data_IF_351786830671
#
_entry.id   IF_351786830671
#
_cell.length_a   1.000
_cell.length_b   1.000
_cell.length_c   1.000
_cell.angle_alpha   90.00
_cell.angle_beta   90.00
_cell.angle_gamma   90.00
#
_symmetry.space_group_name_H-M   'P 1'
#
loop_
_entity.id
_entity.type
_entity.pdbx_description
1 polymer ?
#
# COMPACT_ATOMS: atom_id res chain seq x y z
N UNK A 1 2.31 -19.36 14.82
CA UNK A 1 2.01 -18.90 13.67
C UNK A 1 3.47 -18.54 12.99
N UNK A 2 3.56 -19.11 11.60
CA UNK A 2 4.43 -18.46 10.73
C UNK A 2 4.56 -17.26 10.56
N UNK A 3 5.28 -16.23 11.20
CA UNK A 3 5.75 -14.88 10.36
C UNK A 3 5.45 -14.90 9.13
N UNK A 4 5.13 -13.86 8.06
CA UNK A 4 5.22 -13.54 6.97
C UNK A 4 6.74 -12.77 6.65
N UNK A 5 7.24 -12.60 5.38
CA UNK A 5 8.16 -11.85 4.81
C UNK A 5 7.58 -11.08 4.12
N UNK A 6 7.90 -9.58 3.94
CA UNK A 6 7.59 -8.56 3.08
C UNK A 6 8.72 -8.39 2.61
N UNK A 7 8.78 -7.92 1.43
CA UNK A 7 9.69 -7.20 0.57
C UNK A 7 9.03 -5.50 0.06
N UNK A 8 9.63 -4.63 1.13
CA UNK A 8 9.29 -3.28 0.34
C UNK A 8 10.22 -2.91 -0.61
N UNK A 9 9.32 -2.08 -1.59
CA UNK A 9 10.09 -1.40 -2.71
C UNK A 9 10.25 0.03 -2.72
N UNK A 10 11.06 0.33 -2.03
CA UNK A 10 11.78 1.74 -1.22
C UNK A 10 11.99 2.62 -3.21
N UNK A 11 11.80 1.78 -4.03
CA UNK A 11 12.22 2.45 -5.19
C UNK A 11 11.86 4.35 -5.68
N UNK A 12 12.43 4.88 -6.70
CA UNK A 12 12.47 5.69 -6.95
C UNK A 12 11.30 6.21 -7.76
N UNK A 13 11.36 4.88 -9.24
CA UNK A 13 10.28 4.63 -9.62
C UNK A 13 9.87 3.01 -10.32
N UNK A 14 8.94 3.15 -10.50
CA UNK A 14 8.52 1.83 -11.18
C UNK A 14 9.19 0.58 -11.96
N UNK A 15 9.72 1.53 -12.98
CA UNK A 15 10.75 0.87 -13.65
C UNK A 15 12.40 -0.34 -12.67
N UNK A 16 12.54 0.77 -11.53
CA UNK A 16 13.86 0.02 -10.76
C UNK A 16 12.56 -1.02 -10.01
N UNK A 17 11.76 -0.75 -9.23
CA UNK A 17 11.13 -2.30 -8.80
C UNK A 17 10.47 -3.19 -9.50
N UNK A 18 10.45 -2.93 -10.92
CA UNK A 18 10.62 -4.14 -11.72
C UNK A 18 11.27 -4.80 -12.10
N UNK A 19 12.79 -4.40 -12.24
CA UNK A 19 14.06 -5.10 -11.99
C UNK A 19 14.16 -6.24 -11.15
N UNK A 20 13.75 -5.34 -9.37
CA UNK A 20 13.95 -6.20 -8.61
C UNK A 20 12.67 -7.38 -8.72
N UNK A 21 11.65 -7.23 -9.15
CA UNK A 21 10.78 -8.65 -8.82
C UNK A 21 11.30 -9.35 -10.30
N UNK A 22 12.28 -8.52 -11.15
CA UNK A 22 12.51 -9.76 -12.29
C UNK A 22 13.45 -10.53 -12.25
N UNK A 23 14.12 -10.31 -10.81
CA UNK A 23 15.11 -11.21 -10.17
C UNK A 23 14.59 -12.60 -9.29
N UNK A 24 13.11 -12.92 -9.33
CA UNK A 24 12.20 -14.53 -9.14
C UNK A 24 11.72 -13.77 -7.51
N UNK A 25 12.73 -12.42 -6.93
CA UNK A 25 12.13 -12.27 -5.06
C UNK A 25 10.93 -12.35 -4.87
N UNK A 26 9.92 -11.93 -5.87
CA UNK A 26 8.16 -12.02 -5.40
C UNK A 26 8.03 -13.40 -5.23
N UNK A 27 8.62 -14.39 -5.68
CA UNK A 27 8.16 -15.52 -5.25
C UNK A 27 8.65 -16.16 -3.32
N UNK A 28 9.79 -15.47 -2.94
CA UNK A 28 10.13 -15.66 -2.06
C UNK A 28 9.58 -15.22 -0.70
N UNK A 29 8.66 -14.11 -1.16
CA UNK A 29 7.84 -13.30 -0.02
C UNK A 29 7.05 -13.72 0.11
N UNK A 30 5.91 -12.88 0.99
CA UNK A 30 4.31 -13.24 1.11
C UNK A 30 3.73 -11.99 0.88
N UNK A 31 3.94 -10.63 0.77
CA UNK A 31 3.90 -9.52 0.61
C UNK A 31 4.80 -8.62 -0.08
N UNK A 32 4.37 -8.19 -1.11
CA UNK A 32 5.09 -7.00 -2.04
C UNK A 32 4.43 -5.62 -1.76
N UNK A 33 5.74 -4.63 -0.80
CA UNK A 33 5.28 -3.37 -1.12
C UNK A 33 5.56 -2.07 -2.17
N UNK A 34 4.33 -1.54 -2.38
CA UNK A 34 4.50 -0.14 -3.37
C UNK A 34 5.02 0.41 -1.92
N UNK A 35 6.48 1.14 -2.29
CA UNK A 35 6.90 1.73 -0.82
C UNK A 35 6.41 3.23 -1.74
N UNK A 36 6.78 3.97 -0.28
CA UNK A 36 6.47 5.69 0.22
C UNK A 36 6.97 6.14 -1.19
N UNK A 37 8.12 6.33 -1.75
CA UNK A 37 9.13 7.23 -2.56
C UNK A 37 8.52 7.19 -3.82
N UNK A 38 7.74 5.69 -4.09
CA UNK A 38 7.53 5.28 -5.54
C UNK A 38 6.22 5.84 -5.94
N UNK A 39 5.10 5.56 -4.61
CA UNK A 39 4.01 6.29 -4.76
C UNK A 39 3.96 7.85 -4.41
N UNK A 40 4.53 8.27 -4.23
CA UNK A 40 4.58 9.59 -3.74
C UNK A 40 5.03 10.11 -4.59
N UNK A 41 5.72 9.57 -5.91
CA UNK A 41 6.29 10.40 -7.29
C UNK A 41 5.33 9.80 -8.57
N UNK A 42 5.12 9.12 -8.54
CA UNK A 42 4.19 8.74 -9.45
C UNK A 42 2.82 8.67 -9.63
N UNK A 43 2.53 8.44 -8.42
CA UNK A 43 1.12 8.50 -7.75
C UNK A 43 0.33 7.08 -7.69
N UNK A 44 -0.61 7.42 -6.92
CA UNK A 44 -1.98 5.98 -6.69
C UNK A 44 -1.49 5.21 -7.92
N UNK A 45 -1.81 5.40 -9.11
CA UNK A 45 -1.85 4.23 -10.00
C UNK A 45 -0.64 3.34 -10.08
N UNK A 46 0.28 3.41 -9.28
CA UNK A 46 1.25 2.42 -9.02
C UNK A 46 0.55 1.40 -8.83
N UNK A 47 0.04 1.31 -7.55
CA UNK A 47 -0.62 0.26 -7.14
C UNK A 47 -1.37 -0.68 -8.11
N UNK A 48 -2.42 -0.08 -8.79
CA UNK A 48 -3.04 -0.59 -9.94
C UNK A 48 -1.99 -1.64 -10.56
N UNK A 49 -1.00 -0.92 -11.06
CA UNK A 49 -0.18 -1.96 -11.59
C UNK A 49 0.50 -3.06 -11.12
N UNK A 50 0.92 -2.94 -10.30
CA UNK A 50 1.70 -3.69 -9.42
C UNK A 50 0.61 -4.69 -8.74
N UNK A 51 -0.43 -4.69 -9.13
CA UNK A 51 -1.55 -5.93 -8.66
C UNK A 51 -1.94 -6.29 -9.74
N UNK A 52 -1.85 -5.47 -11.34
CA UNK A 52 -2.16 -6.29 -12.26
C UNK A 52 -0.98 -6.96 -12.71
N UNK A 53 0.31 -6.67 -11.81
CA UNK A 53 1.82 -7.70 -12.38
C UNK A 53 1.79 -8.95 -11.39
N UNK A 54 1.05 -8.81 -9.99
CA UNK A 54 1.14 -9.31 -9.06
C UNK A 54 -0.44 -10.09 -8.53
N UNK A 55 -0.96 -10.75 -9.46
CA UNK A 55 -2.28 -11.23 -8.80
C UNK A 55 -3.11 -11.73 -7.51
N UNK A 56 -1.83 -12.86 -7.65
CA UNK A 56 -1.96 -13.51 -6.55
C UNK A 56 -0.76 -13.24 -5.74
N UNK A 57 -0.37 -12.12 -5.34
CA UNK A 57 0.50 -11.64 -3.92
C UNK A 57 -0.34 -10.48 -2.87
N UNK A 58 0.38 -10.72 -2.09
CA UNK A 58 -0.45 -10.19 -0.71
C UNK A 58 0.22 -8.41 -0.86
N UNK A 59 -0.75 -7.33 -1.39
CA UNK A 59 0.13 -6.42 -1.84
C UNK A 59 -0.09 -5.15 -0.62
N UNK A 60 0.40 -4.64 -0.20
CA UNK A 60 0.79 -3.29 0.58
C UNK A 60 1.03 -2.15 -0.28
N UNK A 61 0.14 -1.29 0.01
CA UNK A 61 0.30 0.40 -0.32
C UNK A 61 0.45 1.44 0.94
N UNK A 62 2.29 1.77 0.74
CA UNK A 62 2.50 2.63 1.79
C UNK A 62 2.84 3.97 1.28
N UNK A 63 1.69 4.64 1.80
CA UNK A 63 1.51 6.36 1.52
C UNK A 63 1.57 7.12 3.21
N UNK A 64 1.46 6.36 3.99
CA UNK A 64 1.23 7.02 5.22
C UNK A 64 0.13 7.95 5.29
N UNK A 65 -1.09 7.62 5.05
CA UNK A 65 -2.14 8.57 4.99
C UNK A 65 -2.31 9.49 5.95
N UNK A 66 -2.28 11.07 6.16
CA UNK A 66 -2.43 11.66 7.32
C UNK A 66 -3.37 12.47 6.91
N UNK A 67 -3.84 12.88 5.96
CA UNK A 67 -5.25 13.32 5.51
C UNK A 67 -5.64 12.96 4.57
N UNK A 68 -6.91 14.18 3.86
CA UNK A 68 -8.05 13.32 2.62
C UNK A 68 -8.30 12.48 2.72
N UNK A 69 -8.70 11.75 3.57
CA UNK A 69 -8.69 10.30 3.23
C UNK A 69 -9.36 9.11 2.33
N UNK A 70 -11.05 10.67 2.09
CA UNK A 70 -11.78 9.69 0.89
C UNK A 70 -10.82 10.23 -0.04
N UNK A 71 -10.04 11.13 -0.72
CA UNK A 71 -9.23 11.13 -1.65
C UNK A 71 -8.12 10.34 -1.64
N UNK A 72 -7.39 10.40 -1.06
CA UNK A 72 -5.68 10.07 -0.78
C UNK A 72 -6.80 8.34 -0.98
N UNK A 73 -7.21 7.99 0.08
CA UNK A 73 -7.68 6.55 0.29
C UNK A 73 -8.23 6.24 -0.81
N UNK A 74 -9.02 6.41 -1.23
CA UNK A 74 -10.12 6.13 -2.91
C UNK A 74 -8.63 6.06 -3.81
N UNK A 75 -7.88 6.94 -4.41
CA UNK A 75 -6.59 6.56 -4.94
C UNK A 75 -6.44 5.59 -4.82
N UNK A 76 -5.45 5.09 -3.46
CA UNK A 76 -5.10 3.86 -3.13
C UNK A 76 -5.62 2.28 -3.59
N UNK A 77 -7.04 2.68 -2.43
CA UNK A 77 -8.20 1.66 -2.75
C UNK A 77 -8.53 1.15 -4.42
N UNK A 78 -8.52 2.14 -5.49
CA UNK A 78 -8.64 1.57 -6.33
C UNK A 78 -7.42 0.59 -7.51
N UNK A 79 -6.05 0.91 -6.60
CA UNK A 79 -5.36 -0.34 -6.76
C UNK A 79 -5.62 -2.00 -6.22
N UNK A 80 -6.90 -2.25 -5.33
CA UNK A 80 -6.87 -3.31 -4.94
C UNK A 80 -5.88 -3.62 -3.90
N UNK A 81 -4.81 -2.81 -3.50
CA UNK A 81 -4.16 -3.54 -2.10
C UNK A 81 -4.86 -4.22 -0.82
N UNK A 82 -4.23 -5.26 -0.38
CA UNK A 82 -4.41 -6.35 0.79
C UNK A 82 -4.29 -5.02 1.98
N UNK A 83 -3.15 -4.45 1.81
CA UNK A 83 -2.68 -3.29 3.13
C UNK A 83 -2.86 -2.25 2.29
N UNK A 84 -2.71 -0.83 3.41
CA UNK A 84 -2.57 0.54 3.04
C UNK A 84 -2.39 0.97 4.36
N UNK A 85 -1.23 1.68 4.39
CA UNK A 85 -0.71 2.63 5.89
C UNK A 85 -1.68 3.80 6.13
N UNK A 86 -1.93 4.36 7.20
CA UNK A 86 -2.29 5.54 8.22
C UNK A 86 -1.45 5.93 9.03
N UNK A 87 -1.11 6.90 9.24
CA UNK A 87 -0.07 7.58 10.27
C UNK A 87 -0.62 7.88 11.65
N UNK A 88 -0.18 7.38 12.33
CA UNK A 88 -1.24 7.73 14.06
C UNK A 88 -1.34 9.02 14.17
N UNK A 89 -0.83 9.99 13.26
CA UNK A 89 -0.86 11.18 13.56
C UNK A 89 -1.97 12.46 13.11
N UNK A 90 -2.81 11.57 12.38
CA UNK A 90 -3.96 11.67 11.69
C UNK A 90 -5.15 11.38 12.12
N UNK A 91 -6.10 13.07 11.90
CA UNK A 91 -7.53 13.00 12.45
C UNK A 91 -8.54 11.96 12.58
N UNK A 92 -9.19 11.07 13.84
CA UNK A 92 -10.10 9.90 13.20
C UNK A 92 -10.62 9.77 12.09
N UNK A 93 -11.55 11.05 11.77
CA UNK A 93 -12.24 11.44 10.90
C UNK A 93 -11.55 11.03 9.47
N UNK A 94 -10.12 10.94 9.34
CA UNK A 94 -9.24 10.27 8.32
C UNK A 94 -9.31 9.28 7.94
N UNK A 95 -9.36 8.01 8.90
CA UNK A 95 -9.39 6.97 9.15
C UNK A 95 -10.94 6.16 8.93
N UNK A 96 -11.97 7.38 8.93
CA UNK A 96 -13.16 6.93 8.91
C UNK A 96 -13.72 6.77 7.53
N UNK A 97 -12.90 8.22 6.62
CA UNK A 97 -13.18 8.48 5.34
C UNK A 97 -12.50 7.09 4.67
N UNK A 98 -11.51 7.02 5.58
CA UNK A 98 -10.40 5.50 4.43
C UNK A 98 -11.68 4.34 4.97
N UNK A 99 -12.03 4.12 5.70
CA UNK A 99 -12.86 2.91 5.76
C UNK A 99 -14.18 2.69 4.85
N UNK A 100 -14.86 4.65 4.64
CA UNK A 100 -15.70 4.24 3.76
C UNK A 100 -15.71 4.24 2.56
N UNK A 101 -14.48 4.77 1.75
CA UNK A 101 -13.84 4.34 0.69
C UNK A 101 -13.46 2.84 0.28
N UNK A 102 -13.33 2.15 0.83
CA UNK A 102 -13.03 0.88 1.42
C UNK A 102 -14.48 0.24 0.96
N UNK A 103 -15.22 0.43 2.01
CA UNK A 103 -16.81 -0.15 1.96
C UNK A 103 -17.57 0.13 0.26
N UNK A 104 -17.76 0.82 0.14
CA UNK A 104 -17.90 1.56 -1.69
C UNK A 104 -17.34 0.73 -2.00
N UNK A 105 -16.39 0.38 -2.08
CA UNK A 105 -15.68 -0.65 -3.44
C UNK A 105 -15.84 -2.15 -2.95
N UNK A 106 -16.30 -2.71 -2.11
CA UNK A 106 -16.73 -3.87 -1.70
C UNK A 106 -14.93 -4.47 -1.10
N UNK A 107 -14.16 -3.80 -0.68
CA UNK A 107 -12.92 -3.94 -0.29
C UNK A 107 -12.53 -4.57 1.42
N UNK A 108 -11.18 -5.99 1.07
CA UNK A 108 -11.48 -6.49 2.71
C UNK A 108 -9.55 -6.06 2.79
N UNK A 109 -9.28 -4.72 2.26
CA UNK A 109 -7.94 -3.90 2.68
C UNK A 109 -7.98 -3.51 3.86
N UNK A 110 -7.05 -4.34 4.66
CA UNK A 110 -6.47 -4.00 6.07
C UNK A 110 -5.70 -2.42 6.36
N UNK A 111 -6.38 -1.75 7.06
CA UNK A 111 -5.59 -0.71 7.54
C UNK A 111 -4.23 -0.94 8.15
N UNK A 112 -2.99 -0.17 8.21
CA UNK A 112 -2.25 -0.51 8.95
C UNK A 112 -1.48 0.76 9.87
N UNK A 113 -1.86 0.71 10.59
CA UNK A 113 -1.43 2.40 11.59
C UNK A 113 0.15 2.68 11.69
N UNK A 114 0.63 3.22 11.29
CA UNK A 114 2.00 3.79 11.88
C UNK A 114 2.16 4.42 13.13
N UNK A 115 2.90 3.99 14.14
CA UNK A 115 2.97 4.93 15.18
C UNK A 115 4.24 6.00 15.06
N UNK A 116 4.97 5.83 14.10
CA UNK A 116 5.98 6.47 13.73
C UNK A 116 7.09 7.28 15.01
N UNK A 117 7.17 6.68 16.11
CA UNK A 117 7.91 7.06 16.96
C UNK A 117 6.87 7.57 17.96
N UNK A 118 5.51 7.23 18.13
CA UNK A 118 4.84 7.17 19.06
C UNK A 118 4.43 6.28 19.72
N UNK A 119 5.11 5.80 20.74
CA UNK A 119 5.33 4.53 21.35
C UNK A 119 5.38 4.65 22.93
#
# INVERSE_FOLDING_TARGET
>A
MIPKIQLALDCLCTEDAIKILASGVADEVDIVECGYCMIAREGARVVKYFREMLPNKQLLADLKIVDAGNAIGGALLDGRPDHTTILCACEPGTIDAVIEEREKRNLDTKLQIELYGHW
#
